data_IF_430777664046
#
_entry.id   IF_430777664046
#
_cell.length_a   1.000
_cell.length_b   1.000
_cell.length_c   1.000
_cell.angle_alpha   90.00
_cell.angle_beta   90.00
_cell.angle_gamma   90.00
#
_symmetry.space_group_name_H-M   'P 1'
#
loop_
_entity.id
_entity.type
_entity.pdbx_description
1 polymer ?
#
# COMPACT_ATOMS: atom_id res chain seq x y z
N UNK A 1 -14.85 -3.92 3.31
CA UNK A 1 -14.42 -2.88 2.84
C UNK A 1 -14.20 -3.30 1.47
N UNK A 2 -14.19 -2.54 0.71
CA UNK A 2 -14.37 -2.80 -0.74
C UNK A 2 -13.12 -2.34 -1.75
N UNK A 3 -12.55 -1.21 -0.94
CA UNK A 3 -11.66 -0.30 -1.24
C UNK A 3 -11.05 0.03 -0.08
N UNK A 4 -9.41 0.17 -0.41
CA UNK A 4 -9.25 1.16 0.63
C UNK A 4 -7.63 1.12 0.41
N UNK A 5 -7.63 1.27 -0.81
CA UNK A 5 -6.40 1.95 -1.62
C UNK A 5 -6.99 3.46 -2.15
N UNK A 6 -6.54 4.31 -0.97
CA UNK A 6 -6.86 6.54 -1.98
C UNK A 6 -5.81 7.13 -1.95
N UNK A 7 -5.79 7.71 -3.02
CA UNK A 7 -4.81 8.73 -3.68
C UNK A 7 -5.42 10.00 -3.86
N UNK A 8 -4.41 10.55 -3.11
CA UNK A 8 -4.96 12.64 -2.76
C UNK A 8 -3.89 12.99 -3.66
N UNK A 9 -4.38 14.23 -4.07
CA UNK A 9 -3.30 15.46 -4.29
C UNK A 9 -2.44 16.11 -3.45
N UNK A 10 -1.56 16.49 -3.13
CA UNK A 10 -0.85 16.99 -2.04
C UNK A 10 -0.04 18.24 -2.68
N UNK A 11 -0.10 19.34 -2.05
CA UNK A 11 0.49 20.58 -2.04
C UNK A 11 2.04 21.09 -1.77
N UNK A 12 2.51 19.32 -0.71
CA UNK A 12 3.68 19.06 -0.31
C UNK A 12 4.33 18.28 -0.89
N UNK A 13 5.77 18.38 -0.80
CA UNK A 13 6.42 17.21 -1.43
C UNK A 13 6.17 16.37 -1.37
N UNK A 14 6.15 15.41 -1.97
CA UNK A 14 6.34 14.08 -2.33
C UNK A 14 7.32 12.65 -3.90
N UNK A 15 6.80 11.38 -3.01
CA UNK A 15 8.04 11.08 -4.17
C UNK A 15 6.69 10.39 -5.37
N UNK A 16 5.65 10.46 -4.79
CA UNK A 16 4.49 9.94 -5.52
C UNK A 16 4.23 11.22 -6.75
N UNK A 17 4.25 10.72 -8.29
CA UNK A 17 3.59 12.21 -8.79
C UNK A 17 2.68 11.89 -10.06
N UNK A 18 1.80 12.17 -10.47
CA UNK A 18 0.71 12.11 -11.52
C UNK A 18 1.24 12.44 -12.45
N UNK A 19 1.47 11.79 -13.99
CA UNK A 19 1.74 12.63 -15.31
C UNK A 19 0.82 12.73 -15.53
N UNK A 20 0.06 14.28 -16.16
CA UNK A 20 -1.01 14.10 -16.97
C UNK A 20 -1.09 13.45 -18.40
N UNK A 21 0.15 13.69 -18.34
CA UNK A 21 0.17 13.77 -20.20
C UNK A 21 0.50 12.23 -20.50
N UNK A 22 1.17 11.56 -19.51
CA UNK A 22 1.02 9.66 -19.83
C UNK A 22 0.09 8.94 -19.15
N UNK A 23 -1.07 9.75 -18.26
CA UNK A 23 -1.81 9.02 -17.51
C UNK A 23 -1.05 8.13 -16.18
N UNK A 24 -0.12 8.21 -16.19
CA UNK A 24 1.17 7.24 -15.06
C UNK A 24 1.40 7.69 -13.89
N UNK A 25 1.58 7.07 -12.90
CA UNK A 25 2.25 7.77 -11.67
C UNK A 25 3.79 7.14 -11.70
N UNK A 26 4.72 8.52 -11.46
CA UNK A 26 5.98 8.18 -10.79
C UNK A 26 6.60 8.05 -9.80
N UNK A 27 7.29 7.25 -9.39
CA UNK A 27 7.99 7.30 -8.03
C UNK A 27 9.60 7.53 -8.08
N UNK A 28 9.82 8.50 -7.54
CA UNK A 28 11.16 9.79 -7.06
C UNK A 28 11.86 8.33 -5.75
N UNK A 29 12.95 8.53 -6.53
CA UNK A 29 13.95 8.19 -4.86
C UNK A 29 13.91 8.90 -3.98
N UNK A 30 13.93 10.06 -4.07
CA UNK A 30 13.42 11.33 -3.47
C UNK A 30 12.52 12.33 -3.61
N UNK A 31 11.79 13.00 -2.56
CA UNK A 31 10.92 13.93 -2.56
C UNK A 31 10.86 14.63 -3.11
N UNK A 32 10.14 15.13 -4.16
CA UNK A 32 9.94 16.18 -5.29
C UNK A 32 8.45 17.36 -4.95
N UNK A 33 9.21 18.32 -5.23
CA UNK A 33 7.70 19.16 -5.02
C UNK A 33 7.09 19.60 -6.65
N UNK A 34 5.87 18.96 -6.49
CA UNK A 34 5.27 19.39 -8.05
C UNK A 34 3.78 19.46 -7.75
N UNK A 35 3.07 20.38 -8.74
CA UNK A 35 1.17 21.03 -8.41
C UNK A 35 0.73 19.08 -8.74
N UNK A 36 1.46 18.20 -9.21
CA UNK A 36 1.15 16.78 -9.71
C UNK A 36 1.18 15.78 -8.68
N UNK A 37 2.03 15.98 -7.42
CA UNK A 37 2.01 15.59 -5.90
C UNK A 37 1.15 14.44 -5.85
N UNK A 38 1.09 13.52 -5.40
CA UNK A 38 0.40 12.58 -4.65
C UNK A 38 0.63 11.95 -3.37
N UNK A 39 -0.25 11.65 -2.23
CA UNK A 39 -0.48 11.05 -1.38
C UNK A 39 -1.01 9.39 -1.39
N UNK A 40 -0.74 8.63 -0.98
CA UNK A 40 -1.68 7.01 -0.81
C UNK A 40 -1.85 7.35 0.29
N UNK A 41 -3.27 6.90 0.84
CA UNK A 41 -3.44 6.25 2.07
C UNK A 41 -4.25 4.92 1.87
N UNK A 42 -4.05 3.72 3.50
CA UNK A 42 -4.51 2.33 3.23
C UNK A 42 -5.07 2.59 4.30
N UNK A 43 -6.54 2.01 4.39
CA UNK A 43 -7.42 2.51 5.27
C UNK A 43 -7.87 0.86 5.31
N UNK A 44 -8.19 0.87 6.92
CA UNK A 44 -8.95 -0.08 7.82
C UNK A 44 -10.24 -0.24 8.65
N UNK A 45 -10.91 -1.00 8.66
CA UNK A 45 -12.63 -1.33 9.01
C UNK A 45 -12.39 -1.13 10.83
N UNK A 46 -10.59 -1.27 11.45
CA UNK A 46 -9.87 -1.37 13.22
C UNK A 46 -10.86 -0.51 13.68
N UNK A 47 -11.11 -0.66 14.80
CA UNK A 47 -10.87 0.65 15.66
C UNK A 47 -9.71 1.97 15.47
N UNK A 48 -10.65 3.14 15.60
CA UNK A 48 -9.64 3.82 15.03
C UNK A 48 -9.01 4.59 16.81
N UNK A 49 -7.94 4.76 17.15
CA UNK A 49 -7.42 5.69 18.35
C UNK A 49 -7.51 6.85 18.31
N UNK A 50 -7.30 7.08 19.58
CA UNK A 50 -7.57 8.94 19.58
C UNK A 50 -6.93 9.96 18.86
N UNK A 51 -5.87 9.34 18.62
CA UNK A 51 -5.07 10.32 18.39
C UNK A 51 -4.76 9.74 16.80
N UNK A 52 -5.71 9.12 16.40
CA UNK A 52 -5.56 8.46 14.96
C UNK A 52 -6.12 9.34 13.68
N UNK A 53 -6.06 8.97 12.80
CA UNK A 53 -6.86 9.81 11.27
C UNK A 53 -7.30 9.15 10.88
N UNK A 54 -8.89 10.05 9.89
CA UNK A 54 -10.14 8.73 9.76
C UNK A 54 -9.84 9.63 7.71
N UNK A 55 -9.92 8.41 6.77
CA UNK A 55 -10.66 8.77 5.61
C UNK A 55 -11.95 8.88 5.63
N UNK A 56 -12.58 10.21 5.31
CA UNK A 56 -14.02 10.68 4.83
C UNK A 56 -14.47 11.07 3.87
N UNK A 57 -15.35 10.73 2.82
CA UNK A 57 -15.46 11.55 1.70
C UNK A 57 -14.37 12.21 1.02
N UNK A 58 -13.33 11.30 0.45
CA UNK A 58 -12.56 11.93 -0.06
C UNK A 58 -11.14 12.43 0.45
N UNK A 59 -10.95 12.95 2.06
CA UNK A 59 -10.45 13.70 2.53
C UNK A 59 -9.93 12.80 4.20
N UNK A 60 -9.00 13.80 4.63
CA UNK A 60 -7.90 12.93 5.60
C UNK A 60 -8.27 14.21 6.87
N UNK A 61 -8.70 13.53 8.28
CA UNK A 61 -8.92 14.27 9.13
C UNK A 61 -8.33 13.64 10.32
N UNK A 62 -8.27 14.52 11.38
CA UNK A 62 -7.55 14.15 12.23
C UNK A 62 -8.91 13.21 13.31
N UNK A 63 -9.05 12.39 14.29
CA UNK A 63 -10.17 11.88 14.01
C UNK A 63 -10.83 12.61 15.61
N UNK A 64 -10.18 12.92 16.36
CA UNK A 64 -10.58 13.54 17.35
C UNK A 64 -11.13 15.35 16.85
N UNK A 65 -10.66 15.91 15.59
CA UNK A 65 -11.42 17.11 14.97
C UNK A 65 -12.83 16.35 14.11
N UNK A 66 -12.86 15.53 13.32
CA UNK A 66 -13.62 14.32 12.77
C UNK A 66 -14.65 14.45 14.12
N UNK A 67 -14.70 13.79 14.79
CA UNK A 67 -15.64 13.90 15.97
C UNK A 67 -16.36 15.06 16.45
N UNK A 68 -16.09 15.76 16.48
CA UNK A 68 -16.16 17.47 16.90
C UNK A 68 -17.62 17.97 15.96
N UNK A 69 -16.71 17.56 14.79
CA UNK A 69 -17.80 18.41 13.27
C UNK A 69 -18.71 17.60 12.85
N UNK A 70 -19.06 16.11 13.42
CA UNK A 70 -19.93 14.81 12.92
C UNK A 70 -21.25 15.24 13.87
N UNK A 71 -22.71 15.33 13.23
CA UNK A 71 -23.37 14.49 13.32
C UNK A 71 -23.82 12.98 13.75
N UNK A 72 -24.60 12.49 14.78
CA UNK A 72 -24.14 10.91 15.02
C UNK A 72 -24.56 9.96 13.86
N UNK A 73 -24.79 10.50 13.03
CA UNK A 73 -25.96 9.49 11.91
C UNK A 73 -24.46 9.15 10.58
N UNK A 74 -23.39 9.63 10.61
CA UNK A 74 -22.56 8.61 9.68
C UNK A 74 -21.50 7.54 10.35
N UNK A 75 -21.58 6.63 9.29
CA UNK A 75 -21.00 5.46 9.75
C UNK A 75 -20.22 5.52 9.06
N UNK A 76 -19.77 5.82 7.50
CA UNK A 76 -18.97 5.18 6.81
C UNK A 76 -17.00 6.48 6.71
N UNK A 77 -16.74 6.06 7.28
CA UNK A 77 -15.03 6.28 7.82
C UNK A 77 -14.21 5.41 8.45
N UNK A 78 -13.29 5.08 7.35
CA UNK A 78 -12.17 4.42 7.84
C UNK A 78 -10.88 4.98 8.68
N UNK A 79 -10.28 4.06 9.31
CA UNK A 79 -8.89 4.17 10.45
C UNK A 79 -7.95 4.13 9.34
N UNK A 80 -7.02 5.38 8.81
CA UNK A 80 -5.45 4.72 7.91
C UNK A 80 -4.82 4.42 8.92
N UNK A 81 -4.18 3.46 8.38
CA UNK A 81 -2.92 2.83 8.69
C UNK A 81 -1.72 2.74 8.27
N UNK A 82 -1.64 3.15 7.04
CA UNK A 82 -0.41 3.21 6.03
C UNK A 82 -0.86 4.42 5.49
N UNK A 83 0.28 5.46 5.43
CA UNK A 83 0.91 6.26 4.48
C UNK A 83 1.80 6.61 3.97
N UNK A 84 1.72 7.51 2.40
CA UNK A 84 2.95 8.18 2.08
C UNK A 84 3.01 9.79 2.61
N UNK A 85 2.30 10.03 3.14
CA UNK A 85 1.95 11.69 3.62
C UNK A 85 2.81 11.83 5.14
N UNK A 86 3.79 13.07 4.95
CA UNK A 86 5.12 12.60 5.89
C UNK A 86 4.85 13.34 6.91
N UNK A 87 3.57 14.09 6.82
CA UNK A 87 3.02 15.20 8.56
C UNK A 87 1.92 13.80 8.80
N UNK A 88 1.30 12.91 8.10
CA UNK A 88 0.93 11.92 9.33
C UNK A 88 1.81 10.80 9.28
N UNK A 89 3.24 10.44 9.14
CA UNK A 89 3.76 9.49 9.48
C UNK A 89 4.75 10.57 10.92
N UNK A 90 5.06 11.54 10.10
CA UNK A 90 5.53 12.41 11.68
C UNK A 90 4.68 12.29 12.74
N UNK A 91 3.08 12.28 12.84
CA UNK A 91 2.37 11.63 13.94
C UNK A 91 2.10 10.50 14.11
N UNK A 92 2.76 9.08 14.20
CA UNK A 92 3.05 7.68 14.17
C UNK A 92 2.15 7.09 13.07
N UNK A 93 1.57 7.90 12.41
CA UNK A 93 0.83 7.03 11.49
C UNK A 93 2.09 5.98 10.63
N UNK A 94 1.75 4.64 10.33
CA UNK A 94 3.13 4.29 9.92
C UNK A 94 3.43 4.71 8.30
N UNK A 95 4.59 3.74 7.56
CA UNK A 95 4.68 4.63 6.32
C UNK A 95 4.49 3.47 5.77
N UNK A 96 4.21 3.55 4.11
CA UNK A 96 3.78 2.57 2.90
C UNK A 96 5.59 1.88 2.40
N UNK A 97 5.56 0.91 2.25
CA UNK A 97 7.24 0.00 1.91
C UNK A 97 7.24 0.41 0.67
N UNK A 98 8.54 0.62 -0.04
CA UNK A 98 9.53 0.99 -1.51
C UNK A 98 8.68 -0.36 -2.21
N UNK A 99 8.29 -1.35 -1.50
CA UNK A 99 7.98 -2.86 -2.25
C UNK A 99 6.82 -2.29 -2.81
N UNK A 100 5.72 -1.99 -2.32
CA UNK A 100 4.62 -1.47 -2.72
C UNK A 100 4.43 -0.87 -3.21
N UNK A 101 5.50 0.37 -3.17
CA UNK A 101 5.01 1.84 -4.02
C UNK A 101 5.58 1.61 -5.27
N UNK A 102 6.77 0.49 -5.49
CA UNK A 102 7.44 -0.01 -6.58
C UNK A 102 6.01 -0.54 -7.77
N UNK A 103 5.62 -1.70 -6.89
CA UNK A 103 4.63 -2.54 -7.33
C UNK A 103 2.86 -1.73 -7.88
N UNK A 104 2.96 -0.71 -7.17
CA UNK A 104 1.55 0.02 -7.23
C UNK A 104 1.81 0.98 -8.87
N UNK A 105 3.02 1.39 -8.55
CA UNK A 105 2.94 2.45 -9.69
C UNK A 105 3.13 2.07 -11.29
N UNK A 106 3.28 0.16 -11.18
CA UNK A 106 2.73 -0.76 -12.87
C UNK A 106 1.82 -0.86 -12.61
N UNK A 107 0.77 -0.85 -11.05
CA UNK A 107 -0.40 -1.52 -11.10
C UNK A 107 -1.67 -0.47 -10.55
N UNK A 108 -1.58 0.80 -11.19
CA UNK A 108 -2.11 2.05 -10.76
C UNK A 108 -3.94 1.89 -10.45
N UNK A 109 -4.13 0.85 -11.33
CA UNK A 109 -6.02 1.05 -10.95
C UNK A 109 -6.20 -0.57 -9.95
N UNK A 110 -5.32 -0.84 -8.93
CA UNK A 110 -5.42 -1.66 -7.92
C UNK A 110 -6.26 -0.76 -6.43
N UNK A 111 -7.38 -0.99 -6.47
CA UNK A 111 -7.86 -0.24 -5.26
C UNK A 111 -8.13 -0.96 -4.08
N UNK A 112 -7.33 -2.20 -4.00
CA UNK A 112 -7.31 -3.09 -2.77
C UNK A 112 -6.16 -3.74 -2.98
N UNK A 113 -5.92 -3.94 -1.27
CA UNK A 113 -4.31 -4.66 -0.77
C UNK A 113 -5.10 -5.42 0.43
N UNK A 114 -4.93 -6.49 0.44
CA UNK A 114 -4.60 -6.96 1.96
C UNK A 114 -3.72 -7.31 2.68
N UNK A 115 -3.86 -6.31 4.15
CA UNK A 115 -2.97 -5.63 5.13
C UNK A 115 -2.95 -6.91 6.33
N UNK A 116 -1.78 -7.23 6.73
CA UNK A 116 -1.94 -8.02 7.85
C UNK A 116 -0.82 -7.48 9.08
N UNK A 117 -1.58 -7.59 9.73
CA UNK A 117 -1.17 -6.96 11.31
C UNK A 117 0.28 -8.32 11.85
N UNK A 118 1.32 -7.16 11.82
CA UNK A 118 1.92 -8.03 13.00
C UNK A 118 1.80 -7.49 14.41
N UNK A 119 1.18 -8.22 15.20
CA UNK A 119 1.78 -8.11 16.88
C UNK A 119 3.38 -8.34 17.28
N UNK A 120 3.90 -7.22 17.03
CA UNK A 120 5.01 -7.02 16.93
C UNK A 120 5.76 -7.71 18.25
N UNK A 121 6.88 -8.57 18.22
CA UNK A 121 8.21 -8.81 18.62
C UNK A 121 8.25 -7.81 20.45
N UNK A 122 7.87 -6.70 20.19
CA UNK A 122 7.76 -5.23 21.24
C UNK A 122 6.85 -6.15 22.96
N UNK A 123 5.63 -6.67 22.34
CA UNK A 123 4.83 -7.93 23.09
C UNK A 123 5.64 -8.64 23.84
N UNK A 124 6.40 -9.76 23.38
CA UNK A 124 7.05 -10.45 23.62
C UNK A 124 8.35 -10.09 24.62
N UNK A 125 9.06 -9.27 23.80
CA UNK A 125 10.19 -8.90 24.82
C UNK A 125 10.01 -7.65 26.00
N UNK A 126 8.53 -6.67 25.69
CA UNK A 126 8.58 -6.00 27.12
C UNK A 126 7.90 -7.53 28.35
N UNK A 127 7.07 -8.30 27.59
CA UNK A 127 6.66 -9.49 28.89
C UNK A 127 8.38 -10.47 29.07
N UNK A 128 9.75 -10.31 28.26
CA UNK A 128 10.91 -11.04 29.00
C UNK A 128 11.36 -9.94 29.80
N UNK A 129 11.19 -8.39 29.14
CA UNK A 129 12.26 -7.44 30.36
C UNK A 129 11.44 -7.28 31.73
N UNK A 130 10.17 -7.60 31.43
CA UNK A 130 8.75 -7.77 33.01
C UNK A 130 9.89 -8.70 33.73
N UNK A 131 10.16 -9.59 33.33
CA UNK A 131 10.41 -10.76 34.08
C UNK A 131 11.95 -10.65 34.44
N UNK A 132 12.48 -10.28 33.81
CA UNK A 132 14.41 -9.93 34.02
C UNK A 132 14.97 -8.76 34.87
N UNK A 133 13.90 -7.99 34.84
CA UNK A 133 14.21 -6.85 35.71
C UNK A 133 15.26 -6.19 35.43
N UNK A 134 15.97 -6.04 34.05
CA UNK A 134 16.63 -4.92 33.38
C UNK A 134 16.55 -4.41 32.23
N UNK A 135 16.15 -3.15 32.99
CA UNK A 135 15.89 -1.78 31.66
C UNK A 135 17.23 -1.12 31.21
N UNK A 136 18.00 -1.87 31.29
CA UNK A 136 19.03 -0.73 30.45
C UNK A 136 19.44 -1.62 28.49
N UNK A 137 18.15 -2.07 28.34
CA UNK A 137 17.99 -3.20 26.50
C UNK A 137 17.45 -1.53 26.00
N UNK A 138 18.84 -1.33 25.30
CA UNK A 138 18.90 0.09 24.43
C UNK A 138 18.06 -0.34 23.26
N UNK A 139 17.31 0.04 22.65
CA UNK A 139 16.36 -0.16 22.07
C UNK A 139 16.65 1.02 20.29
N UNK A 140 17.78 1.54 20.64
CA UNK A 140 17.95 2.29 18.99
C UNK A 140 18.51 2.00 18.15
N UNK A 141 18.50 0.65 18.15
CA UNK A 141 19.15 -0.03 16.72
C UNK A 141 18.98 -1.38 16.50
N UNK A 142 17.16 -1.52 16.55
CA UNK A 142 16.54 -2.65 15.78
C UNK A 142 15.36 -2.23 15.22
N UNK A 143 15.70 -2.00 13.79
CA UNK A 143 14.64 -1.45 12.73
C UNK A 143 13.43 -2.17 12.75
N UNK A 144 12.63 -0.54 12.46
CA UNK A 144 10.79 -0.45 12.35
C UNK A 144 10.16 -1.35 12.14
N UNK A 145 10.09 -1.65 13.28
CA UNK A 145 8.86 -2.84 13.85
C UNK A 145 7.57 -2.67 13.53
N UNK A 146 7.28 -2.61 11.99
CA UNK A 146 6.28 -2.05 11.34
C UNK A 146 4.54 -3.17 11.95
N UNK A 147 3.79 -2.62 12.32
CA UNK A 147 2.69 -3.45 13.07
C UNK A 147 1.79 -3.67 11.40
N UNK A 148 2.01 -3.09 10.81
CA UNK A 148 1.11 -3.49 9.23
C UNK A 148 2.31 -4.09 8.32
N UNK A 149 1.93 -4.73 7.52
CA UNK A 149 2.56 -5.62 6.09
C UNK A 149 1.12 -5.18 4.87
N UNK A 150 1.96 -4.95 3.56
CA UNK A 150 0.82 -5.11 2.31
C UNK A 150 1.10 -6.22 1.94
N UNK A 151 0.23 -6.72 1.75
CA UNK A 151 0.39 -8.62 1.38
C UNK A 151 0.41 -8.03 -0.72
N UNK A 152 1.07 -7.58 -1.14
CA UNK A 152 1.27 -7.58 -2.57
C UNK A 152 0.80 -8.68 -3.78
N UNK A 153 -0.24 -8.34 -4.29
CA UNK A 153 -0.59 -9.81 -5.36
C UNK A 153 -0.18 -9.86 -5.87
N UNK A 154 0.19 -11.47 -6.10
CA UNK A 154 0.85 -12.00 -7.04
C UNK A 154 0.56 -11.82 -8.62
N UNK A 155 1.12 -11.55 -9.39
CA UNK A 155 0.74 -11.34 -11.10
C UNK A 155 0.72 -13.02 -11.42
N UNK A 156 -0.85 -13.50 -11.50
CA UNK A 156 -0.64 -14.54 -11.80
C UNK A 156 -0.37 -14.58 -13.36
N UNK A 157 0.79 -15.90 -13.63
CA UNK A 157 1.24 -16.19 -15.10
C UNK A 157 0.06 -15.58 -16.51
N UNK A 158 0.15 -14.59 -16.94
CA UNK A 158 -0.77 -14.92 -18.17
C UNK A 158 -0.63 -15.92 -18.63
N UNK A 159 -1.28 -17.11 -18.64
CA UNK A 159 -1.59 -18.35 -19.70
C UNK A 159 -2.07 -17.79 -20.81
N UNK A 160 -1.29 -17.59 -21.70
CA UNK A 160 -2.03 -17.13 -23.23
C UNK A 160 -1.85 -18.67 -23.85
N UNK A 161 -3.59 -19.31 -23.42
CA UNK A 161 -3.85 -20.16 -24.45
C UNK A 161 -3.93 -20.20 -25.64
N UNK A 162 -3.29 -20.59 -26.53
CA UNK A 162 -2.56 -20.16 -27.98
C UNK A 162 -4.21 -20.70 -28.46
N UNK A 163 -5.20 -20.10 -29.20
CA UNK A 163 -6.20 -20.73 -30.11
C UNK A 163 -5.77 -22.64 -30.66
N UNK A 164 -6.91 -23.02 -30.56
CA UNK A 164 -6.35 -24.62 -31.34
C UNK A 164 -5.83 -24.49 -32.84
N UNK A 165 -6.14 -23.49 -33.38
CA UNK A 165 -5.90 -22.96 -35.22
C UNK A 165 -4.31 -23.10 -34.87
N UNK A 166 -3.04 -23.07 -33.89
CA UNK A 166 -1.78 -23.32 -33.47
C UNK A 166 -1.46 -24.47 -33.94
N UNK A 167 -2.30 -25.38 -32.61
CA UNK A 167 -1.34 -26.51 -32.49
C UNK A 167 -1.38 -27.35 -33.57
N UNK A 168 -2.49 -27.33 -34.82
CA UNK A 168 -2.75 -27.65 -35.79
C UNK A 168 -1.35 -27.73 -37.05
N UNK A 169 -0.99 -26.43 -36.99
CA UNK A 169 0.15 -25.66 -38.02
C UNK A 169 1.72 -26.70 -37.26
N UNK A 170 1.64 -27.34 -36.55
CA UNK A 170 3.40 -27.95 -36.14
C UNK A 170 3.29 -29.39 -36.56
N UNK A 171 2.23 -30.41 -37.07
CA UNK A 171 2.00 -31.11 -37.73
C UNK A 171 2.46 -31.22 -39.30
N UNK A 172 2.32 -29.77 -39.81
CA UNK A 172 2.77 -29.37 -41.26
C UNK A 172 3.83 -28.88 -41.74
N UNK A 173 4.97 -29.07 -40.97
CA UNK A 173 6.15 -28.59 -41.27
C UNK A 173 7.18 -29.87 -41.43
N UNK A 174 6.88 -31.40 -40.60
CA UNK A 174 7.09 -32.45 -41.20
C UNK A 174 6.78 -32.90 -41.84
N UNK A 175 5.53 -32.57 -42.84
CA UNK A 175 4.91 -33.36 -44.06
C UNK A 175 5.58 -32.55 -45.25
N UNK A 176 5.96 -30.63 -44.67
CA UNK A 176 6.76 -30.19 -46.24
C UNK A 176 8.24 -30.95 -46.13
N UNK A 177 8.74 -31.23 -45.31
CA UNK A 177 10.25 -31.60 -45.19
C UNK A 177 10.40 -32.85 -46.19
N UNK A 178 9.06 -33.57 -46.37
CA UNK A 178 9.15 -35.48 -46.58
C UNK A 178 8.80 -35.23 -47.92
N UNK A 179 8.61 -34.44 -48.67
CA UNK A 179 8.00 -34.16 -50.02
C UNK A 179 8.74 -33.62 -50.85
N UNK A 180 10.21 -32.61 -51.12
CA UNK A 180 11.61 -32.84 -51.18
C UNK A 180 12.35 -33.79 -51.49
N UNK A 181 12.34 -34.61 -51.20
CA UNK A 181 13.14 -35.65 -51.72
C UNK A 181 12.69 -36.78 -53.05
#
# INVERSE_FOLDING_TARGET
MKNNIHILPTDKPSRLVYNSTTNKFDLYSITVYSSQCQNIYITSDEEIKEEGYVFWEGKVYKYREFMKMRTPVYTDYFSIILTTDQDLIKDGVQSIDDEFLKWFVKNPSCEFVDVKKYHGVKTAIAEISAVSGNDDYNWKGRGDLRDYKIIIPKEEPIIVRLPPYYESKQETLEEVVNNFK
#
